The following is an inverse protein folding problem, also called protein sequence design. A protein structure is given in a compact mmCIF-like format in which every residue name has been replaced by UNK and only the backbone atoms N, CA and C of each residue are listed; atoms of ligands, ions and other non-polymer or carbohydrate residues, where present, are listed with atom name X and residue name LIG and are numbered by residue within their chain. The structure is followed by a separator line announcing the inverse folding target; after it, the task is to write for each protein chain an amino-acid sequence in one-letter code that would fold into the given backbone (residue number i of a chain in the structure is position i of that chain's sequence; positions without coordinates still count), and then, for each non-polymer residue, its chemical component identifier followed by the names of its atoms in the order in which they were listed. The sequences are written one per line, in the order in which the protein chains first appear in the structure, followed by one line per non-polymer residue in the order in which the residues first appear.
data_IF_900056735355
#
_entry.id   IF_900056735355
#
_cell.length_a   1.000
_cell.length_b   1.000
_cell.length_c   1.000
_cell.angle_alpha   90.00
_cell.angle_beta   90.00
_cell.angle_gamma   90.00
#
_symmetry.space_group_name_H-M   'P 1'
#
loop_
_entity.id
_entity.type
_entity.pdbx_description
1 polymer ?
#
# COMPACT_ATOMS: atom_id res chain seq x y z
N UNK A 1 -1.95 6.06 4.12
CA UNK A 1 -1.39 5.76 5.16
C UNK A 1 -1.15 4.49 5.87
N UNK A 2 0.06 4.73 6.75
CA UNK A 2 0.57 3.59 6.98
C UNK A 2 0.52 3.31 8.48
N UNK A 3 1.10 2.16 9.02
CA UNK A 3 1.21 1.88 10.40
C UNK A 3 0.33 0.54 11.00
N UNK A 4 -0.64 0.29 11.56
CA UNK A 4 -1.64 -1.03 11.26
C UNK A 4 -1.78 -1.37 10.06
N UNK A 5 -1.00 -1.88 9.31
CA UNK A 5 -1.47 -2.23 7.32
C UNK A 5 -1.31 -1.13 6.75
N UNK A 6 -2.49 -0.67 5.84
CA UNK A 6 -2.41 0.43 4.53
C UNK A 6 -3.78 0.83 4.72
N UNK A 7 -4.00 2.39 4.98
CA UNK A 7 -5.67 2.23 4.96
C UNK A 7 -5.48 3.64 3.90
N UNK A 8 -6.41 3.46 2.77
CA UNK A 8 -6.69 3.85 1.68
C UNK A 8 -7.75 4.52 2.03
N UNK A 9 -7.66 6.04 1.60
CA UNK A 9 -8.02 7.49 1.32
C UNK A 9 -8.61 7.77 -0.35
N UNK A 10 -9.90 8.40 -0.32
CA UNK A 10 -10.38 8.99 -1.48
C UNK A 10 -9.91 10.74 -1.36
N UNK A 11 -10.19 11.23 -2.72
CA UNK A 11 -9.86 12.57 -3.00
C UNK A 11 -10.14 13.58 -1.63
N UNK A 12 -11.27 12.81 -1.31
CA UNK A 12 -11.69 13.76 0.08
C UNK A 12 -11.74 13.55 0.95
N UNK A 13 -10.49 12.77 1.10
CA UNK A 13 -9.70 12.85 2.84
C UNK A 13 -10.70 11.54 3.33
N UNK A 14 -11.80 10.59 2.70
CA UNK A 14 -12.34 9.65 3.30
C UNK A 14 -11.79 8.45 3.19
N UNK A 15 -11.51 7.79 4.30
CA UNK A 15 -10.88 6.61 4.05
C UNK A 15 -12.35 5.22 3.49
N UNK A 16 -11.63 4.81 2.92
CA UNK A 16 -12.55 3.93 1.79
C UNK A 16 -12.13 2.10 1.90
N UNK A 17 -10.86 2.18 2.49
CA UNK A 17 -10.29 0.81 2.56
C UNK A 17 -9.14 0.50 3.63
N UNK A 18 -9.14 -0.28 4.03
CA UNK A 18 -7.90 -1.00 4.69
C UNK A 18 -7.41 -2.11 4.88
N UNK A 19 -5.88 -2.16 3.60
CA UNK A 19 -5.70 -3.62 3.69
C UNK A 19 -4.51 -4.43 4.94
N UNK A 20 -5.04 -4.87 5.35
CA UNK A 20 -4.40 -5.79 6.25
C UNK A 20 -3.20 -6.41 5.84
N UNK A 21 -1.74 -6.34 6.53
CA UNK A 21 -0.89 -7.06 6.54
C UNK A 21 -0.40 -7.69 7.64
N UNK A 22 -0.04 -8.42 7.23
CA UNK A 22 0.37 -9.44 8.55
C UNK A 22 1.56 -9.53 9.59
N UNK A 23 1.98 -8.11 9.92
CA UNK A 23 2.89 -7.40 10.76
C UNK A 23 1.99 -6.67 11.57
N UNK A 24 3.10 -6.46 12.77
CA UNK A 24 2.75 -5.65 13.37
C UNK A 24 2.71 -4.57 13.18
N UNK A 25 3.86 -3.93 12.20
CA UNK A 25 3.89 -1.92 11.80
C UNK A 25 3.94 -2.42 9.75
N UNK A 26 3.50 -1.47 9.26
CA UNK A 26 4.13 -0.97 8.07
C UNK A 26 4.84 0.26 8.14
N UNK A 27 5.96 0.45 7.22
CA UNK A 27 6.70 1.22 7.09
C UNK A 27 6.13 2.38 6.35
N UNK A 28 6.32 1.62 5.02
CA UNK A 28 6.23 2.84 3.95
C UNK A 28 5.29 1.88 2.93
N UNK A 29 5.29 2.44 1.87
CA UNK A 29 4.42 1.76 0.46
C UNK A 29 5.09 2.59 -0.75
N UNK A 30 4.60 1.99 -1.82
CA UNK A 30 5.16 2.60 -3.39
C UNK A 30 4.16 1.49 -4.49
N UNK A 31 4.13 2.27 -5.46
CA UNK A 31 3.74 1.75 -6.68
C UNK A 31 5.04 1.45 -7.25
N UNK A 32 5.64 0.37 -8.21
CA UNK A 32 6.12 0.01 -8.91
C UNK A 32 5.83 -1.08 -10.23
N UNK A 33 7.18 -1.06 -10.37
CA UNK A 33 6.93 -2.72 -11.90
C UNK A 33 6.97 -1.48 -13.16
N UNK A 34 6.99 -2.13 -14.09
CA UNK A 34 6.94 -1.66 -15.17
C UNK A 34 5.58 -1.21 -15.82
N UNK A 35 4.56 -1.29 -15.30
CA UNK A 35 3.54 -0.55 -15.79
C UNK A 35 2.96 0.21 -14.35
N UNK A 36 3.76 0.28 -13.41
CA UNK A 36 3.72 1.04 -11.92
C UNK A 36 1.90 0.27 -11.30
N UNK A 37 1.77 -0.84 -11.96
CA UNK A 37 0.49 -1.36 -11.03
C UNK A 37 1.13 -2.89 -9.95
N UNK A 38 1.98 -2.58 -9.25
CA UNK A 38 2.32 -3.26 -8.16
C UNK A 38 2.49 -2.68 -7.30
N UNK A 39 1.92 -2.83 -6.15
CA UNK A 39 1.95 -1.71 -4.88
C UNK A 39 3.03 -2.60 -3.93
N UNK A 40 4.09 -2.06 -3.72
CA UNK A 40 5.23 -2.62 -2.70
C UNK A 40 5.28 -2.03 -1.11
N UNK A 41 5.09 -2.77 -0.43
CA UNK A 41 4.59 -2.69 0.98
C UNK A 41 5.60 -3.20 1.80
N UNK A 42 6.52 -2.04 2.38
CA UNK A 42 7.67 -2.54 3.85
C UNK A 42 6.88 -3.01 5.47
N UNK A 43 7.28 -3.92 5.63
CA UNK A 43 6.83 -4.17 6.93
C UNK A 43 7.42 -5.43 7.68
N UNK A 44 8.14 -4.39 9.05
CA UNK A 44 9.41 -5.31 9.69
C UNK A 44 10.33 -5.61 9.20
N UNK A 45 10.11 -7.11 9.04
CA UNK A 45 11.36 -7.96 8.78
C UNK A 45 10.64 -8.20 6.92
N UNK A 46 9.97 -7.91 6.54
CA UNK A 46 9.13 -8.59 5.90
C UNK A 46 8.97 -7.60 4.03
N UNK A 47 9.09 -7.95 2.96
CA UNK A 47 8.49 -7.19 2.41
C UNK A 47 6.97 -8.01 1.31
N UNK A 48 6.22 -7.15 1.11
CA UNK A 48 4.89 -7.45 0.34
C UNK A 48 4.36 -6.66 -0.99
N UNK A 49 3.55 -7.50 -1.37
CA UNK A 49 3.67 -6.88 -2.96
C UNK A 49 1.93 -7.16 -3.06
N UNK A 50 1.00 -6.20 -3.82
CA UNK A 50 -0.33 -6.35 -4.15
C UNK A 50 -0.32 -6.05 -5.45
N UNK A 51 -1.03 -6.73 -6.31
CA UNK A 51 -1.22 -6.49 -7.54
C UNK A 51 -2.42 -5.29 -7.75
N UNK A 52 -2.49 -4.38 -8.40
CA UNK A 52 -3.46 -3.28 -8.59
C UNK A 52 -4.11 -3.28 -9.75
N UNK A 53 -4.94 -2.98 -9.64
CA UNK A 53 -6.00 -2.93 -11.27
C UNK A 53 -6.01 -1.26 -11.76
N UNK A 54 -5.14 -0.75 -10.91
CA UNK A 54 -4.84 0.84 -11.29
C UNK A 54 -3.69 0.97 -11.20
N UNK A 55 -2.92 2.09 -11.86
CA UNK A 55 -1.40 2.35 -11.97
C UNK A 55 -1.17 3.58 -10.60
N UNK A 56 0.25 3.44 -10.28
CA UNK A 56 0.27 4.62 -9.05
C UNK A 56 0.82 5.68 -9.85
N UNK A 57 0.95 6.96 -9.65
CA UNK A 57 1.57 8.26 -9.67
C UNK A 57 2.73 8.88 -9.94
N UNK A 58 3.59 9.06 -10.85
CA UNK A 58 4.48 9.11 -10.71
C UNK A 58 4.66 10.94 -10.69
#
# INVERSE_FOLDING_TARGET
LTGDGVTVFNASGKQIEHIAVPENWTANITFAGPDQKTLFITAMDSVYTLDMNVHGVR
#
